data_IF_240528205621
#
_entry.id   IF_240528205621
#
_cell.length_a   1.000
_cell.length_b   1.000
_cell.length_c   1.000
_cell.angle_alpha   90.00
_cell.angle_beta   90.00
_cell.angle_gamma   90.00
#
_symmetry.space_group_name_H-M   'P 1'
#
loop_
_entity.id
_entity.type
_entity.pdbx_description
1 polymer ?
#
# COMPACT_ATOMS: atom_id res chain seq x y z
N UNK A 1 -4.46 -13.08 6.08
CA UNK A 1 -4.22 -14.21 5.55
C UNK A 1 -2.21 -14.37 4.98
N UNK A 2 -1.58 -15.38 4.87
CA UNK A 2 -0.03 -15.42 4.89
C UNK A 2 0.21 -15.12 2.84
N UNK A 3 1.40 -14.39 3.08
CA UNK A 3 1.90 -13.91 1.42
C UNK A 3 2.90 -14.56 1.63
N UNK A 4 3.56 -15.74 0.36
CA UNK A 4 4.33 -16.54 0.03
C UNK A 4 5.68 -15.47 -0.35
N UNK A 5 6.61 -15.88 -0.07
CA UNK A 5 8.02 -15.58 -0.85
C UNK A 5 8.36 -16.61 -2.00
N UNK A 6 8.56 -17.43 -1.26
CA UNK A 6 8.74 -19.21 -1.83
C UNK A 6 8.09 -19.96 -0.99
N UNK A 7 8.38 -21.33 -1.18
CA UNK A 7 8.48 -22.53 -0.49
C UNK A 7 8.83 -22.78 0.87
N UNK A 8 9.81 -21.87 1.73
CA UNK A 8 9.99 -21.40 3.02
C UNK A 8 9.62 -20.56 3.52
N UNK A 9 9.28 -19.34 2.95
CA UNK A 9 9.36 -17.84 3.73
C UNK A 9 8.35 -17.28 3.73
N UNK A 10 7.52 -16.88 4.54
CA UNK A 10 5.63 -16.47 4.18
C UNK A 10 5.94 -14.55 5.15
N UNK A 11 5.45 -14.04 4.89
CA UNK A 11 4.43 -12.84 5.81
C UNK A 11 3.12 -13.52 6.36
N UNK A 12 3.02 -13.80 7.45
CA UNK A 12 1.97 -14.04 8.15
C UNK A 12 0.86 -13.38 8.72
N UNK A 13 0.20 -13.24 8.40
CA UNK A 13 -1.30 -12.40 8.82
C UNK A 13 -1.85 -11.04 8.25
N UNK A 14 -1.29 -10.94 7.03
CA UNK A 14 -1.67 -9.45 6.39
C UNK A 14 -2.89 -9.59 7.02
N UNK A 15 -3.22 -8.28 6.72
CA UNK A 15 -4.88 -8.07 6.48
C UNK A 15 -5.52 -7.62 5.15
N UNK A 16 -6.32 -8.43 4.64
CA UNK A 16 -7.12 -7.93 3.33
C UNK A 16 -7.10 -7.27 2.83
N UNK A 17 -7.80 -6.19 3.41
CA UNK A 17 -7.55 -4.63 2.74
C UNK A 17 -6.25 -4.21 2.23
N UNK A 18 -5.29 -4.37 3.15
CA UNK A 18 -3.51 -4.17 3.03
C UNK A 18 -2.96 -4.62 1.60
N UNK A 19 -3.22 -6.13 1.17
CA UNK A 19 -3.27 -6.72 0.32
C UNK A 19 -3.84 -6.69 -0.84
N UNK A 20 -4.66 -5.77 -0.73
CA UNK A 20 -5.80 -5.61 -2.01
C UNK A 20 -5.84 -4.25 -2.48
N UNK A 21 -4.80 -3.35 -1.31
CA UNK A 21 -4.57 -1.68 -1.69
C UNK A 21 -3.98 -1.64 -2.67
N UNK A 22 -4.85 -0.37 -3.59
CA UNK A 22 -4.17 -0.38 -4.98
C UNK A 22 -3.97 1.46 -4.97
N UNK A 23 -2.79 1.79 -5.91
CA UNK A 23 -3.01 3.00 -6.31
C UNK A 23 -2.99 3.00 -8.00
N UNK A 24 -3.86 3.46 -8.54
CA UNK A 24 -4.03 3.53 -9.76
C UNK A 24 -4.18 2.39 -10.71
N UNK A 25 -5.00 1.60 -9.97
CA UNK A 25 -4.82 0.31 -10.50
C UNK A 25 -4.00 -1.30 -10.11
N UNK A 26 -3.03 -1.07 -9.48
CA UNK A 26 -2.01 -1.62 -9.38
C UNK A 26 -1.79 -2.02 -7.82
N UNK A 27 -1.65 -3.11 -7.23
CA UNK A 27 -1.78 -3.31 -6.02
C UNK A 27 -0.29 -3.28 -5.64
N UNK A 28 -0.18 -2.23 -4.45
CA UNK A 28 1.03 -1.53 -4.33
C UNK A 28 2.07 -2.33 -3.92
N UNK A 29 2.30 -3.18 -2.98
CA UNK A 29 3.34 -4.64 -2.76
C UNK A 29 3.29 -5.54 -3.57
N UNK A 30 2.47 -5.80 -4.56
CA UNK A 30 2.39 -6.48 -5.47
C UNK A 30 3.39 -6.28 -6.46
N UNK A 31 3.32 -5.08 -6.98
CA UNK A 31 4.15 -3.99 -7.60
C UNK A 31 5.29 -3.67 -7.36
N UNK A 32 5.41 -3.66 -5.75
CA UNK A 32 7.02 -3.65 -5.74
C UNK A 32 7.87 -4.41 -5.77
N UNK A 33 7.32 -5.75 -5.12
CA UNK A 33 7.88 -6.70 -5.40
C UNK A 33 8.13 -7.28 -6.41
N UNK A 34 7.38 -7.07 -7.47
CA UNK A 34 7.50 -7.50 -9.14
C UNK A 34 9.02 -6.66 -9.83
N UNK A 35 9.34 -5.66 -8.55
CA UNK A 35 10.22 -5.12 -9.64
C UNK A 35 11.64 -5.41 -9.27
N UNK A 36 11.83 -6.70 -8.27
CA UNK A 36 12.87 -7.38 -7.63
C UNK A 36 13.07 -8.80 -7.16
N UNK A 37 11.79 -9.27 -8.56
CA UNK A 37 11.82 -10.77 -9.05
C UNK A 37 13.66 -10.92 -8.83
N UNK A 38 13.98 -12.50 -8.70
CA UNK A 38 15.10 -12.92 -8.62
C UNK A 38 15.43 -12.59 -10.02
N UNK A 39 15.05 -12.66 -11.38
CA UNK A 39 15.62 -12.69 -12.71
C UNK A 39 15.70 -11.43 -13.12
N UNK A 40 15.02 -10.55 -12.17
CA UNK A 40 15.49 -8.96 -12.57
C UNK A 40 16.21 -8.40 -11.80
N UNK A 41 16.55 -8.66 -10.76
CA UNK A 41 17.66 -8.34 -9.70
C UNK A 41 19.43 -9.24 -9.87
N UNK A 42 19.41 -10.28 -10.37
CA UNK A 42 20.27 -11.03 -10.40
C UNK A 42 20.17 -11.58 -9.25
N UNK A 43 19.12 -11.48 -8.38
CA UNK A 43 19.68 -11.54 -6.76
C UNK A 43 18.87 -11.96 -6.02
N UNK A 44 18.47 -12.76 -4.70
CA UNK A 44 17.45 -12.60 -3.89
C UNK A 44 17.33 -11.20 -2.93
N UNK A 45 16.03 -11.13 -2.05
CA UNK A 45 15.76 -9.84 -1.70
C UNK A 45 16.61 -9.82 -0.08
N UNK A 46 17.53 -8.69 0.13
CA UNK A 46 18.00 -8.65 1.63
C UNK A 46 17.07 -8.58 2.35
N UNK A 47 17.65 -8.69 3.53
CA UNK A 47 16.92 -8.81 4.99
C UNK A 47 16.25 -7.34 5.07
N UNK A 48 16.72 -6.17 4.87
CA UNK A 48 16.53 -4.86 4.32
C UNK A 48 15.10 -4.50 3.77
N UNK A 49 15.18 -5.53 2.52
CA UNK A 49 14.17 -5.39 1.64
C UNK A 49 12.99 -6.12 2.26
N UNK A 50 13.11 -6.90 2.64
CA UNK A 50 11.53 -8.03 3.21
C UNK A 50 11.38 -7.20 4.65
N UNK A 51 12.38 -5.84 5.48
CA UNK A 51 11.69 -5.38 6.25
C UNK A 51 10.70 -4.73 6.10
N UNK A 52 11.39 -3.91 4.25
CA UNK A 52 10.22 -2.44 3.99
C UNK A 52 9.27 -3.02 3.74
N UNK A 53 9.09 -4.35 3.04
CA UNK A 53 7.27 -5.17 2.98
C UNK A 53 6.72 -5.12 3.93
N UNK A 54 7.09 -5.22 5.39
CA UNK A 54 6.26 -4.87 6.51
C UNK A 54 6.38 -4.03 7.14
N UNK A 55 7.09 -2.92 6.96
CA UNK A 55 6.80 -1.59 6.70
C UNK A 55 5.86 -0.71 5.66
N UNK A 56 5.84 -1.01 4.91
CA UNK A 56 5.13 -0.83 4.08
C UNK A 56 3.42 -0.94 4.30
N UNK A 57 3.56 -2.73 4.44
CA UNK A 57 2.00 -3.20 5.15
C UNK A 57 1.44 -2.18 5.94
N UNK A 58 2.39 -2.10 7.07
CA UNK A 58 1.96 -0.98 8.28
C UNK A 58 1.66 0.32 7.76
N UNK A 59 2.15 0.90 7.11
CA UNK A 59 1.58 2.21 6.78
C UNK A 59 0.20 2.33 5.45
N UNK A 60 0.48 0.71 5.01
CA UNK A 60 -0.83 0.64 4.16
C UNK A 60 -2.00 0.38 5.33
N UNK A 61 -2.26 -0.63 6.15
CA UNK A 61 -2.81 -0.29 7.49
C UNK A 61 -3.42 0.63 8.10
N UNK A 62 -2.51 1.95 8.48
CA UNK A 62 -2.90 2.94 8.96
C UNK A 62 -3.71 4.16 7.94
N UNK A 63 -3.21 3.64 6.76
CA UNK A 63 -3.81 4.41 5.86
C UNK A 63 -5.07 4.58 5.96
N UNK A 64 -5.47 2.92 5.96
CA UNK A 64 -7.15 2.45 5.67
C UNK A 64 -7.85 2.63 6.81
N UNK A 65 -7.03 2.91 8.48
CA UNK A 65 -7.67 3.44 9.16
C UNK A 65 -8.01 4.74 9.26
N UNK A 66 -7.48 5.14 8.96
CA UNK A 66 -7.47 6.83 8.77
C UNK A 66 -8.18 7.55 7.61
N UNK A 67 -8.60 6.04 6.35
CA UNK A 67 -9.30 6.58 5.49
C UNK A 67 -10.97 7.12 6.09
N UNK A 68 -11.62 7.09 6.83
CA UNK A 68 -12.98 7.72 6.91
C UNK A 68 -13.25 8.65 7.37
N UNK A 69 -11.68 9.48 8.16
CA UNK A 69 -11.58 10.65 8.81
C UNK A 69 -11.53 11.41 7.85
N UNK A 70 -10.23 11.28 6.78
CA UNK A 70 -9.70 11.67 5.34
C UNK A 70 -10.99 12.60 4.38
N UNK A 71 -11.62 11.27 4.47
CA UNK A 71 -13.04 11.33 3.18
C UNK A 71 -13.91 12.14 4.26
N UNK A 72 -14.03 12.27 5.35
CA UNK A 72 -15.27 13.13 5.69
C UNK A 72 -14.52 14.86 5.47
N UNK A 73 -12.79 14.89 6.34
CA UNK A 73 -12.40 15.77 5.69
C UNK A 73 -12.53 16.38 4.33
N UNK A 74 -12.12 15.43 3.44
CA UNK A 74 -12.32 15.85 2.01
C UNK A 74 -13.86 16.73 1.46
N UNK A 75 -14.80 16.36 2.09
CA UNK A 75 -15.97 16.33 1.57
C UNK A 75 -16.56 17.76 2.26
N UNK A 76 -16.11 18.28 3.43
CA UNK A 76 -16.24 18.99 4.26
C UNK A 76 -15.76 20.32 3.51
N UNK A 77 -13.91 20.03 3.61
CA UNK A 77 -13.49 21.27 2.91
C UNK A 77 -13.99 21.94 1.39
N UNK A 78 -14.37 20.39 0.61
CA UNK A 78 -15.01 20.79 -0.92
C UNK A 78 -16.48 21.69 -0.79
N UNK A 79 -16.94 21.30 -0.28
CA UNK A 79 -18.44 22.00 -0.12
C UNK A 79 -18.09 23.26 0.54
N UNK A 80 -17.13 23.66 0.97
CA UNK A 80 -16.60 25.44 1.75
C UNK A 80 -15.39 26.02 0.98
N UNK A 81 -15.41 25.51 -0.50
CA UNK A 81 -14.71 26.34 -1.32
C UNK A 81 -15.25 27.67 -1.55
N UNK A 82 -14.04 28.77 -1.58
CA UNK A 82 -14.31 29.92 -2.16
C UNK A 82 -14.96 29.92 -3.59
N UNK A 83 -16.18 30.51 -3.68
CA UNK A 83 -16.77 30.91 -4.77
C UNK A 83 -15.99 32.03 -6.09
N UNK A 84 -15.40 31.54 -7.01
CA UNK A 84 -15.03 32.58 -7.53
C UNK A 84 -16.21 32.77 -8.40
N UNK A 85 -15.91 34.57 -8.96
CA UNK A 85 -17.27 34.70 -9.72
C UNK A 85 -16.50 34.93 -11.16
N UNK A 86 -17.18 34.12 -12.29
CA UNK A 86 -16.47 34.14 -13.72
C UNK A 86 -16.95 35.62 -14.07
N UNK A 87 -15.78 36.48 -14.58
CA UNK A 87 -15.88 37.91 -14.34
C UNK A 87 -16.63 37.63 -16.08
#
# INVERSE_FOLDING_TARGET
MDVYLNDVACWRCVPAGVRSYTIGGYQVMKKWLNYRERPLLGRGLKSEEVREVMRMARRIAAILLLQPELDANYLVVKENTYQWTKT
#
